data_IF_957641008933
#
_entry.id   IF_957641008933
#
_cell.length_a   1.000
_cell.length_b   1.000
_cell.length_c   1.000
_cell.angle_alpha   90.00
_cell.angle_beta   90.00
_cell.angle_gamma   90.00
#
_symmetry.space_group_name_H-M   'P 1'
#
loop_
_entity.id
_entity.type
_entity.pdbx_description
1 polymer ?
#
# COMPACT_ATOMS: atom_id res chain seq x y z
N UNK A 1 19.95 12.49 47.31
CA UNK A 1 20.47 13.86 46.54
C UNK A 1 21.30 13.25 45.55
N UNK A 2 21.62 13.40 44.75
CA UNK A 2 20.63 13.18 43.36
C UNK A 2 20.76 12.38 42.43
N UNK A 3 19.54 11.88 41.89
CA UNK A 3 19.36 10.97 40.58
C UNK A 3 19.79 11.06 39.65
N UNK A 4 20.13 10.57 38.33
CA UNK A 4 21.10 9.77 37.78
C UNK A 4 21.16 10.58 36.16
N UNK A 5 22.78 10.51 35.62
CA UNK A 5 22.75 11.21 34.37
C UNK A 5 22.13 10.10 33.42
N UNK A 6 20.87 10.62 32.63
CA UNK A 6 20.54 9.72 31.55
C UNK A 6 21.69 9.63 30.05
N UNK A 7 22.14 8.63 29.98
CA UNK A 7 23.08 8.05 28.44
C UNK A 7 22.42 8.61 27.38
N UNK A 8 22.28 9.64 27.20
CA UNK A 8 21.75 9.86 25.52
C UNK A 8 20.95 8.81 24.78
N UNK A 9 20.02 8.75 24.77
CA UNK A 9 18.96 8.63 23.37
C UNK A 9 19.69 8.66 21.66
N UNK A 10 20.49 7.87 21.42
CA UNK A 10 20.68 7.99 19.90
C UNK A 10 19.73 8.41 19.10
N UNK A 11 19.62 9.58 18.60
CA UNK A 11 18.49 10.19 17.90
C UNK A 11 19.59 9.90 16.63
N UNK A 12 18.44 8.30 15.70
CA UNK A 12 18.53 8.68 14.10
C UNK A 12 18.10 9.38 13.57
N UNK A 13 18.82 10.34 13.07
CA UNK A 13 18.76 11.35 12.04
C UNK A 13 18.80 11.03 10.67
N UNK A 14 17.77 9.69 10.03
CA UNK A 14 17.33 9.75 9.03
C UNK A 14 16.21 10.89 8.74
N UNK A 15 16.99 12.15 8.38
CA UNK A 15 15.79 13.80 7.50
C UNK A 15 16.06 13.48 6.35
N UNK A 16 15.18 12.65 6.27
CA UNK A 16 14.50 12.88 4.93
C UNK A 16 13.61 14.35 5.10
N UNK A 17 13.16 14.66 3.85
CA UNK A 17 12.83 16.16 3.78
C UNK A 17 11.47 16.10 3.98
N UNK A 18 10.83 16.21 5.27
CA UNK A 18 9.80 16.47 6.21
C UNK A 18 8.25 16.60 5.34
N UNK A 19 8.84 17.36 4.25
CA UNK A 19 8.08 18.32 3.58
C UNK A 19 7.26 17.45 2.40
N UNK A 20 7.09 16.03 2.21
CA UNK A 20 6.72 15.29 1.03
C UNK A 20 5.95 13.87 1.92
N UNK A 21 6.30 13.68 3.11
CA UNK A 21 6.11 12.10 3.59
C UNK A 21 4.01 12.35 3.90
N UNK A 22 3.66 13.49 4.43
CA UNK A 22 2.39 13.87 4.52
C UNK A 22 1.23 13.51 3.06
N UNK A 23 2.18 13.99 1.89
CA UNK A 23 1.15 13.45 1.40
C UNK A 23 1.25 12.03 0.87
N UNK A 24 2.33 11.32 0.91
CA UNK A 24 2.02 9.89 0.65
C UNK A 24 1.65 9.01 1.71
N UNK A 25 1.30 9.43 2.84
CA UNK A 25 0.03 8.39 3.70
C UNK A 25 -0.97 8.33 2.91
N UNK A 26 -1.98 8.71 2.72
CA UNK A 26 -3.08 8.68 1.59
C UNK A 26 -2.92 7.83 0.68
N UNK A 27 -1.80 7.68 -0.36
CA UNK A 27 -1.31 7.76 -1.52
C UNK A 27 -1.31 5.89 -1.14
N UNK A 28 -0.48 6.01 -0.29
CA UNK A 28 0.32 4.41 0.39
C UNK A 28 -0.89 3.63 0.68
N UNK A 29 -2.17 3.77 0.74
CA UNK A 29 -3.42 3.32 1.22
C UNK A 29 -4.04 2.98 0.28
N UNK A 30 -4.08 3.56 -0.86
CA UNK A 30 -4.57 3.16 -2.48
C UNK A 30 -3.32 2.57 -3.40
N UNK A 31 -2.32 2.78 -2.76
CA UNK A 31 -1.67 2.22 -3.60
C UNK A 31 -1.36 0.55 -3.18
N UNK A 32 -2.07 0.41 -1.71
CA UNK A 32 -1.72 -0.93 -1.61
C UNK A 32 -3.53 -1.69 -2.06
N UNK A 33 -4.27 -1.03 -2.44
CA UNK A 33 -5.43 -1.17 -2.45
C UNK A 33 -5.56 -1.43 -4.70
N UNK A 34 -3.96 -1.09 -5.14
CA UNK A 34 -4.51 -1.32 -6.75
C UNK A 34 -5.10 -0.23 -7.31
N UNK A 35 -5.76 1.56 -6.29
CA UNK A 35 -6.09 2.43 -7.51
C UNK A 35 -5.35 3.28 -7.61
N UNK A 36 -4.31 3.01 -7.85
CA UNK A 36 -3.13 4.02 -8.30
C UNK A 36 -3.20 3.54 -9.47
N UNK A 37 -2.77 4.90 -10.81
CA UNK A 37 -1.72 4.75 -11.78
C UNK A 37 -0.63 4.41 -11.97
N UNK A 38 -0.20 3.69 -12.92
CA UNK A 38 1.50 3.73 -13.05
C UNK A 38 2.29 4.81 -12.73
N UNK A 39 2.29 6.22 -12.93
CA UNK A 39 3.23 6.87 -12.48
C UNK A 39 2.70 6.96 -10.58
N UNK A 40 1.66 7.42 -10.57
CA UNK A 40 1.16 7.55 -8.87
C UNK A 40 2.37 6.19 -8.32
N UNK A 41 1.99 4.91 -8.85
CA UNK A 41 2.51 3.72 -8.47
C UNK A 41 4.08 3.77 -8.53
N UNK A 42 4.40 4.25 -9.32
CA UNK A 42 6.17 4.53 -9.43
C UNK A 42 7.09 5.49 -8.13
N UNK A 43 5.68 6.62 -8.31
CA UNK A 43 6.21 7.38 -7.24
C UNK A 43 6.35 7.62 -5.61
N UNK A 44 5.00 6.63 -5.48
CA UNK A 44 5.65 6.16 -4.41
C UNK A 44 6.11 4.86 -3.61
N UNK A 45 6.76 3.73 -4.69
CA UNK A 45 7.43 3.25 -4.92
C UNK A 45 9.63 4.03 -4.58
N UNK A 46 9.18 4.68 -5.06
CA UNK A 46 10.05 5.37 -4.71
C UNK A 46 10.51 5.94 -3.53
N UNK A 47 9.69 6.71 -2.91
CA UNK A 47 9.06 7.32 -2.19
C UNK A 47 9.34 6.07 -0.74
N UNK A 48 8.93 5.08 -0.65
CA UNK A 48 9.39 4.30 0.29
C UNK A 48 10.62 3.46 0.06
N UNK A 49 11.51 3.47 -0.82
CA UNK A 49 12.45 2.92 -1.12
C UNK A 49 13.52 4.18 -0.21
N UNK A 50 13.34 4.90 -0.34
CA UNK A 50 14.01 6.37 0.49
C UNK A 50 13.33 6.97 1.87
N UNK A 51 12.22 6.72 2.19
CA UNK A 51 12.03 6.90 3.63
C UNK A 51 11.25 5.93 4.57
N UNK A 52 12.26 5.38 5.30
CA UNK A 52 12.44 4.30 6.63
C UNK A 52 10.77 4.76 7.16
N UNK A 53 10.24 5.95 7.82
CA UNK A 53 9.05 6.92 8.26
C UNK A 53 8.30 5.87 7.39
N UNK A 54 7.95 6.25 5.80
CA UNK A 54 6.87 6.03 5.36
C UNK A 54 6.31 4.48 4.85
N UNK A 55 8.07 3.69 4.98
CA UNK A 55 7.87 2.03 4.72
C UNK A 55 7.57 1.69 6.16
N UNK A 56 7.21 2.10 7.10
CA UNK A 56 7.10 1.15 8.49
C UNK A 56 5.62 1.61 8.52
N UNK A 57 5.36 2.67 8.02
CA UNK A 57 3.66 2.86 7.84
C UNK A 57 2.61 1.80 6.58
N UNK A 58 4.13 1.62 5.53
CA UNK A 58 3.30 0.48 4.52
C UNK A 58 3.01 -0.52 5.24
N UNK A 59 4.07 -0.70 6.01
CA UNK A 59 4.30 -2.30 6.98
C UNK A 59 3.17 -2.61 7.52
N UNK A 60 2.78 -1.53 8.27
CA UNK A 60 1.32 -1.58 9.47
C UNK A 60 0.35 -1.57 8.66
N UNK A 61 0.21 -1.14 7.97
CA UNK A 61 -1.18 -0.63 6.90
C UNK A 61 -1.22 -2.27 6.24
N UNK A 62 -0.06 -2.68 5.59
CA UNK A 62 -0.28 -4.07 5.33
C UNK A 62 -0.50 -5.28 6.14
N UNK A 63 -0.07 -5.30 7.16
CA UNK A 63 0.07 -6.54 8.49
C UNK A 63 -1.99 -5.86 8.67
N UNK A 64 -2.32 -4.82 9.24
CA UNK A 64 -3.39 -4.76 9.61
C UNK A 64 -4.38 -5.11 8.10
N UNK A 65 -4.22 -4.94 7.24
CA UNK A 65 -5.63 -5.72 6.17
C UNK A 65 -5.01 -7.16 6.01
N UNK A 66 -3.46 -7.66 6.00
CA UNK A 66 -3.79 -9.06 6.18
C UNK A 66 -4.77 -9.20 7.38
N UNK A 67 -4.62 -9.13 8.58
CA UNK A 67 -5.14 -9.87 10.03
C UNK A 67 -6.78 -9.19 9.49
N UNK A 68 -7.17 -8.22 8.87
CA UNK A 68 -8.52 -7.88 8.45
C UNK A 68 -9.00 -9.56 7.31
N UNK A 69 -8.58 -9.57 6.55
CA UNK A 69 -8.51 -10.51 5.38
C UNK A 69 -8.86 -11.76 6.17
N UNK A 70 -7.81 -12.33 6.98
CA UNK A 70 -7.77 -13.79 7.56
C UNK A 70 -9.14 -13.80 8.14
N UNK A 71 -9.57 -12.65 8.50
CA UNK A 71 -10.67 -12.84 9.80
C UNK A 71 -12.26 -12.39 9.18
N UNK A 72 -12.06 -11.69 8.21
CA UNK A 72 -13.18 -11.43 7.78
C UNK A 72 -13.51 -11.84 6.40
N UNK A 73 -13.10 -13.11 5.79
CA UNK A 73 -13.89 -12.99 3.97
C UNK A 73 -15.11 -13.97 3.97
N UNK A 74 -15.22 -13.53 2.82
CA UNK A 74 -16.35 -14.36 2.03
C UNK A 74 -15.70 -14.66 0.98
N UNK A 75 -16.31 -15.92 0.46
CA UNK A 75 -16.45 -16.64 -0.59
C UNK A 75 -17.34 -15.87 -1.69
N UNK A 76 -16.96 -15.71 -2.95
CA UNK A 76 -17.93 -15.26 -3.80
C UNK A 76 -18.72 -17.02 -4.33
N UNK A 77 -20.03 -16.72 -4.53
CA UNK A 77 -21.10 -17.83 -4.77
C UNK A 77 -20.02 -18.65 -6.01
N UNK A 78 -20.19 -19.54 -6.47
CA UNK A 78 -20.56 -20.54 -7.25
C UNK A 78 -20.68 -19.80 -8.36
N UNK A 79 -22.38 -19.72 -8.57
CA UNK A 79 -22.63 -19.15 -10.21
C UNK A 79 -21.78 -17.77 -10.55
N UNK A 80 -21.65 -17.18 -9.34
CA UNK A 80 -21.06 -15.75 -10.09
C UNK A 80 -19.29 -16.14 -10.17
N UNK A 81 -18.97 -16.82 -9.67
CA UNK A 81 -17.15 -17.23 -9.64
C UNK A 81 -17.64 -17.79 -11.65
N UNK A 82 -18.51 -18.99 -11.61
CA UNK A 82 -18.53 -19.52 -12.82
C UNK A 82 -18.41 -18.44 -14.48
N UNK A 83 -19.53 -17.19 -13.94
CA UNK A 83 -19.95 -16.44 -15.09
C UNK A 83 -18.97 -15.61 -15.17
N UNK A 84 -18.11 -15.20 -14.21
CA UNK A 84 -16.65 -14.09 -14.09
C UNK A 84 -15.76 -14.82 -15.29
N UNK A 85 -15.51 -16.36 -14.55
CA UNK A 85 -14.15 -17.44 -15.38
C UNK A 85 -14.99 -17.43 -17.30
N UNK A 86 -15.92 -17.49 -17.07
CA UNK A 86 -16.37 -17.27 -18.36
C UNK A 86 -16.08 -16.09 -19.46
N UNK A 87 -16.46 -15.14 -18.75
CA UNK A 87 -16.18 -13.97 -19.00
C UNK A 87 -14.97 -13.62 -19.49
N UNK A 88 -14.04 -13.73 -18.41
CA UNK A 88 -12.33 -13.50 -18.60
C UNK A 88 -11.98 -14.09 -19.78
N UNK A 89 -12.64 -15.30 -20.25
CA UNK A 89 -12.13 -16.43 -21.30
C UNK A 89 -12.10 -15.91 -22.47
N UNK A 90 -13.87 -15.10 -22.71
CA UNK A 90 -14.50 -14.69 -23.70
C UNK A 90 -13.19 -14.06 -24.73
N UNK A 91 -12.81 -14.04 -25.88
CA UNK A 91 -12.08 -13.56 -26.88
C UNK A 91 -13.29 -12.50 -27.37
N UNK A 92 -12.71 -11.21 -26.86
CA UNK A 92 -13.93 -9.87 -27.89
C UNK A 92 -13.06 -9.20 -28.64
N UNK A 93 -13.80 -9.51 -29.70
CA UNK A 93 -12.98 -8.48 -31.50
C UNK A 93 -13.92 -7.44 -30.89
N UNK A 94 -12.92 -6.09 -30.67
CA UNK A 94 -13.40 -5.08 -31.62
C UNK A 94 -13.11 -4.49 -32.90
N UNK A 95 -14.17 -4.34 -33.59
CA UNK A 95 -13.85 -3.74 -34.89
C UNK A 95 -14.53 -2.20 -34.57
N UNK A 96 -12.96 -1.78 -35.08
CA UNK A 96 -13.21 0.08 -35.14
C UNK A 96 -12.97 0.28 -36.67
N UNK A 97 -14.11 0.64 -37.24
CA UNK A 97 -13.90 1.28 -38.32
C UNK A 97 -13.44 2.70 -38.12
N UNK A 98 -12.80 2.52 -39.27
CA UNK A 98 -11.64 3.53 -39.26
C UNK A 98 -12.21 4.81 -40.60
#
# INVERSE_FOLDING_TARGET
MTAPQNDSGQNDSGESPKGDCADYLERIVFFLDNELDEADCSAVRHHLDECGPCLRKYDLERTVKQVVARSCHESAPEGLRARVLVQLREVHIKITEV
#
